data_IF_295025415179
#
_entry.id   IF_295025415179
#
_cell.length_a   1.000
_cell.length_b   1.000
_cell.length_c   1.000
_cell.angle_alpha   90.00
_cell.angle_beta   90.00
_cell.angle_gamma   90.00
#
_symmetry.space_group_name_H-M   'P 1'
#
loop_
_entity.id
_entity.type
_entity.pdbx_description
1 polymer ?
#
# COMPACT_ATOMS: atom_id res chain seq x y z
N UNK A 1 -12.32 14.15 -9.51
CA UNK A 1 -10.73 14.87 -9.89
C UNK A 1 -9.95 13.24 -9.81
N UNK A 2 -9.86 12.29 -10.24
CA UNK A 2 -9.42 10.71 -9.89
C UNK A 2 -8.07 11.04 -9.69
N UNK A 3 -7.00 10.28 -9.31
CA UNK A 3 -5.88 10.65 -9.05
C UNK A 3 -5.33 9.32 -9.62
N UNK A 4 -4.66 9.33 -10.76
CA UNK A 4 -3.68 8.45 -11.64
C UNK A 4 -2.90 7.75 -10.91
N UNK A 5 -2.66 6.36 -10.32
CA UNK A 5 -1.36 6.58 -9.86
C UNK A 5 -0.31 5.65 -10.92
N UNK A 6 -0.50 5.98 -11.80
CA UNK A 6 0.10 5.36 -13.07
C UNK A 6 1.42 6.68 -12.73
N UNK A 7 1.13 8.19 -12.36
CA UNK A 7 2.09 9.19 -12.32
C UNK A 7 2.89 9.17 -11.04
N UNK A 8 2.96 8.35 -10.47
CA UNK A 8 3.72 8.09 -9.17
C UNK A 8 4.38 6.68 -8.68
N UNK A 9 5.70 7.26 -8.54
CA UNK A 9 6.87 5.98 -8.23
C UNK A 9 6.82 5.48 -6.73
N UNK A 10 5.78 6.42 -5.87
CA UNK A 10 5.68 6.32 -4.43
C UNK A 10 3.92 6.22 -4.34
N UNK A 11 3.35 5.75 -3.66
CA UNK A 11 2.06 6.10 -3.03
C UNK A 11 1.56 5.12 -1.33
N UNK A 12 1.33 6.45 -0.56
CA UNK A 12 1.17 6.44 0.64
C UNK A 12 -0.17 6.40 1.08
N UNK A 13 -0.85 5.22 1.53
CA UNK A 13 -2.05 5.10 2.00
C UNK A 13 -2.14 4.71 3.90
N UNK A 14 -3.02 5.87 4.27
CA UNK A 14 -3.98 5.75 5.67
C UNK A 14 -4.97 5.58 5.39
N UNK A 15 -5.50 4.54 5.65
CA UNK A 15 -7.10 4.66 5.22
C UNK A 15 -7.80 3.54 6.51
N UNK A 16 -8.72 2.41 5.83
CA UNK A 16 -9.29 1.77 6.98
C UNK A 16 -8.64 0.36 6.37
N UNK A 17 -9.87 -0.61 6.97
CA UNK A 17 -9.74 -1.88 6.32
C UNK A 17 -10.23 -2.29 5.40
N UNK A 18 -11.44 -1.98 4.93
CA UNK A 18 -12.56 -2.13 4.19
C UNK A 18 -12.26 -1.35 2.94
N UNK A 19 -11.34 -0.44 2.78
CA UNK A 19 -10.81 -0.24 1.60
C UNK A 19 -10.01 -0.86 0.68
N UNK A 20 -9.09 -1.17 1.61
CA UNK A 20 -8.03 -2.19 1.25
C UNK A 20 -7.75 -2.86 0.05
N UNK A 21 -8.91 -3.78 -0.27
CA UNK A 21 -9.43 -4.48 -1.44
C UNK A 21 -9.35 -3.69 -2.82
N UNK A 22 -9.77 -2.46 -2.73
CA UNK A 22 -10.73 -1.95 -4.32
C UNK A 22 -9.32 -1.18 -3.78
N UNK A 23 -8.69 -0.39 -2.81
CA UNK A 23 -7.36 0.13 -2.92
C UNK A 23 -6.03 -0.63 -3.87
N UNK A 24 -6.21 -2.00 -3.18
CA UNK A 24 -5.05 -3.20 -4.00
C UNK A 24 -5.49 -3.28 -5.46
N UNK A 25 -6.58 -3.06 -5.95
CA UNK A 25 -6.76 -3.39 -6.97
C UNK A 25 -6.79 -2.47 -8.04
N UNK A 26 -6.70 -0.79 -7.39
CA UNK A 26 -6.13 0.26 -8.43
C UNK A 26 -4.61 0.32 -8.33
N UNK A 27 -4.21 -0.04 -6.98
CA UNK A 27 -2.67 -0.21 -7.14
C UNK A 27 -2.34 -1.22 -8.30
N UNK A 28 -2.76 -2.58 -8.86
CA UNK A 28 -2.10 -3.25 -9.30
C UNK A 28 -2.69 -2.79 -10.66
N UNK A 29 -3.48 -2.33 -10.74
CA UNK A 29 -4.10 -1.74 -12.20
C UNK A 29 -3.33 -0.77 -12.66
N UNK A 30 -2.97 0.25 -12.02
CA UNK A 30 -2.50 1.68 -12.67
C UNK A 30 -0.66 1.99 -11.98
N UNK A 31 -0.29 1.25 -10.51
CA UNK A 31 1.00 1.50 -10.48
C UNK A 31 1.85 0.57 -11.43
N UNK A 32 2.95 1.32 -11.79
CA UNK A 32 4.03 0.62 -12.74
C UNK A 32 4.64 0.27 -12.47
N UNK A 33 5.65 -1.33 -12.62
CA UNK A 33 6.19 -2.13 -12.08
C UNK A 33 7.51 -1.49 -11.70
N UNK A 34 7.84 -2.17 -10.46
CA UNK A 34 9.06 -1.74 -9.95
C UNK A 34 9.00 -0.30 -8.89
N UNK A 35 7.77 0.22 -9.09
CA UNK A 35 6.96 1.28 -8.28
C UNK A 35 6.53 1.25 -6.78
N UNK A 36 6.79 1.78 -5.80
CA UNK A 36 6.42 1.29 -4.18
C UNK A 36 5.09 1.70 -3.93
N UNK A 37 4.20 0.93 -3.56
CA UNK A 37 3.31 0.99 -2.83
C UNK A 37 2.91 0.55 -0.94
N UNK A 38 2.75 1.41 -0.33
CA UNK A 38 3.20 1.96 1.09
C UNK A 38 1.78 2.00 1.72
N UNK A 39 1.19 1.32 2.80
CA UNK A 39 -0.03 1.10 3.60
C UNK A 39 0.10 0.94 5.50
N UNK A 40 -0.22 2.06 6.09
CA UNK A 40 0.24 2.49 7.12
C UNK A 40 -1.15 1.68 8.12
N UNK A 41 -0.46 0.90 9.16
CA UNK A 41 -1.37 -0.09 10.20
C UNK A 41 -2.47 -0.82 9.40
N UNK A 42 -3.16 -0.77 7.90
CA UNK A 42 -3.53 -1.90 7.53
C UNK A 42 -2.54 -2.65 6.10
N UNK A 43 -3.20 -3.91 6.55
CA UNK A 43 -2.33 -4.95 5.35
C UNK A 43 -3.50 -5.06 4.41
N UNK A 44 -3.18 -5.38 2.95
CA UNK A 44 -3.83 -5.86 2.46
C UNK A 44 -3.87 -7.20 2.56
N UNK A 45 -5.56 -7.73 2.52
CA UNK A 45 -5.96 -9.42 3.00
C UNK A 45 -5.50 -10.44 1.86
N UNK A 46 -4.83 -11.26 2.81
CA UNK A 46 -4.45 -12.59 1.51
C UNK A 46 -2.74 -11.91 0.45
N UNK A 47 -2.77 -10.67 0.97
CA UNK A 47 -0.98 -10.69 0.20
C UNK A 47 -0.32 -10.59 1.12
N UNK A 48 1.11 -10.85 0.81
CA UNK A 48 2.56 -10.95 1.90
C UNK A 48 2.83 -9.24 1.17
N UNK A 49 3.51 -8.47 2.47
CA UNK A 49 4.35 -7.88 1.98
C UNK A 49 5.53 -7.88 1.74
N UNK A 50 6.48 -7.15 0.99
CA UNK A 50 7.94 -7.64 1.14
C UNK A 50 8.42 -6.98 1.79
N UNK A 51 8.26 -5.95 2.42
CA UNK A 51 8.84 -5.03 3.37
C UNK A 51 7.46 -4.89 4.89
N UNK A 52 8.01 -4.96 6.07
CA UNK A 52 7.64 -4.93 7.58
C UNK A 52 8.24 -3.93 7.86
N UNK A 53 7.86 -3.06 9.02
CA UNK A 53 8.54 -1.69 8.93
C UNK A 53 7.75 -1.44 10.78
N UNK A 54 8.45 -1.78 11.79
CA UNK A 54 7.72 -1.46 13.17
C UNK A 54 8.78 -0.15 13.50
N UNK A 55 8.52 1.07 14.16
CA UNK A 55 9.66 1.18 15.03
C UNK A 55 9.66 1.24 16.78
N UNK A 56 8.25 0.49 17.26
CA UNK A 56 8.45 -0.16 18.51
C UNK A 56 7.43 -1.53 18.40
N UNK A 57 7.17 -2.19 19.38
CA UNK A 57 6.76 -3.33 19.69
C UNK A 57 4.91 -3.12 19.32
N UNK A 58 4.50 -2.03 20.10
CA UNK A 58 3.17 -1.64 19.92
C UNK A 58 2.68 -0.25 19.04
N UNK A 59 3.76 -0.38 18.01
CA UNK A 59 3.51 1.10 16.97
C UNK A 59 2.77 0.04 15.80
N UNK A 60 1.91 1.06 15.11
CA UNK A 60 1.35 0.40 13.99
C UNK A 60 2.17 0.06 12.88
N UNK A 61 2.00 -1.09 12.04
CA UNK A 61 2.81 -1.46 11.07
C UNK A 61 2.54 -0.55 9.79
N UNK A 62 3.98 -0.37 9.20
CA UNK A 62 4.29 0.14 7.73
C UNK A 62 4.53 -1.06 7.03
N UNK A 63 3.51 -0.94 6.14
CA UNK A 63 3.53 -2.22 5.16
C UNK A 63 4.16 -1.46 3.52
N UNK A 64 4.46 -2.38 3.30
CA UNK A 64 5.28 -1.91 1.54
C UNK A 64 5.38 -3.44 0.38
N UNK A 65 4.33 -2.63 -0.28
CA UNK A 65 4.86 -3.57 -1.73
C UNK A 65 6.15 -3.05 -2.66
N UNK A 66 6.23 -3.59 -3.62
CA UNK A 66 7.14 -3.81 -4.93
C UNK A 66 5.91 -3.88 -5.74
N UNK A 67 5.47 -2.81 -6.27
CA UNK A 67 4.51 -3.20 -7.85
C UNK A 67 5.24 -3.63 -9.06
#
# INVERSE_FOLDING_TARGET
MQLDFAEFDAVFAYLSPAAMPGLWEKVRAEMRPGTQFMSYEFKVPGVEADLTIKSNANDPVLYVWRI
#
